data_IF_113801266075
#
_entry.id   IF_113801266075
#
_cell.length_a   1.000
_cell.length_b   1.000
_cell.length_c   1.000
_cell.angle_alpha   90.00
_cell.angle_beta   90.00
_cell.angle_gamma   90.00
#
_symmetry.space_group_name_H-M   'P 1'
#
loop_
_entity.id
_entity.type
_entity.pdbx_description
1 polymer ?
#
# COMPACT_ATOMS: atom_id res chain seq x y z
N UNK A 1 -13.80 9.72 -4.88
CA UNK A 1 -13.41 8.66 -6.19
C UNK A 1 -12.70 7.64 -5.05
N UNK A 2 -13.03 6.33 -5.07
CA UNK A 2 -12.46 5.92 -4.35
C UNK A 2 -11.99 5.03 -5.92
N UNK A 3 -10.48 4.34 -5.83
CA UNK A 3 -10.11 3.52 -6.62
C UNK A 3 -10.46 1.55 -6.29
N UNK A 4 -10.35 1.07 -6.78
CA UNK A 4 -10.82 -0.11 -5.85
C UNK A 4 -10.65 -1.62 -7.17
N UNK A 5 -9.70 -2.23 -7.05
CA UNK A 5 -8.99 -2.78 -7.95
C UNK A 5 -9.51 -4.33 -7.30
N UNK A 6 -9.46 -5.54 -8.06
CA UNK A 6 -10.09 -6.72 -8.15
C UNK A 6 -9.34 -7.32 -6.78
N UNK A 7 -8.59 -7.10 -6.20
CA UNK A 7 -7.59 -7.96 -5.18
C UNK A 7 -7.66 -6.91 -4.38
N UNK A 8 -8.39 -5.81 -3.66
CA UNK A 8 -8.28 -5.13 -2.79
C UNK A 8 -9.87 -5.93 -2.30
N UNK A 9 -9.84 -5.44 -0.70
CA UNK A 9 -11.04 -6.07 0.18
C UNK A 9 -11.38 -5.01 1.37
N UNK A 10 -12.32 -4.97 1.50
CA UNK A 10 -13.28 -3.48 2.55
C UNK A 10 -13.38 -4.58 3.83
N UNK A 11 -13.16 -3.85 4.99
CA UNK A 11 -13.88 -4.55 6.53
C UNK A 11 -14.58 -3.91 6.79
N UNK A 12 -14.59 -2.43 7.23
CA UNK A 12 -15.21 -1.96 7.56
C UNK A 12 -15.70 -0.15 6.64
N UNK A 13 -17.04 -0.20 6.54
CA UNK A 13 -17.72 1.21 6.05
C UNK A 13 -17.24 2.24 6.64
N UNK A 14 -15.94 3.23 6.04
CA UNK A 14 -15.62 4.39 7.04
C UNK A 14 -15.38 5.24 5.48
N UNK A 15 -15.87 4.88 4.16
CA UNK A 15 -15.59 6.14 3.43
C UNK A 15 -15.99 7.47 3.87
N UNK A 16 -17.11 7.79 4.37
CA UNK A 16 -17.47 8.93 4.56
C UNK A 16 -16.42 10.17 5.55
N UNK A 17 -15.75 9.14 6.69
CA UNK A 17 -14.45 9.32 7.51
C UNK A 17 -13.54 9.82 6.95
N UNK A 18 -12.93 9.06 5.67
CA UNK A 18 -11.35 9.34 4.87
C UNK A 18 -12.25 10.70 4.68
N UNK A 19 -13.28 10.72 3.69
CA UNK A 19 -13.45 11.91 2.41
C UNK A 19 -13.56 13.60 3.27
N UNK A 20 -14.09 13.36 4.34
CA UNK A 20 -13.91 14.71 5.49
C UNK A 20 -12.95 15.21 5.99
N UNK A 21 -11.70 14.35 6.00
CA UNK A 21 -10.56 14.57 6.41
C UNK A 21 -9.94 15.58 5.31
N UNK A 22 -10.62 15.61 4.14
CA UNK A 22 -10.20 16.88 3.04
C UNK A 22 -8.96 16.36 2.55
N UNK A 23 -8.00 15.32 2.82
CA UNK A 23 -6.71 14.94 1.78
C UNK A 23 -7.62 14.81 -0.09
N UNK A 24 -6.49 15.17 -0.26
CA UNK A 24 -6.27 15.01 -2.04
C UNK A 24 -5.94 13.15 -2.67
N UNK A 25 -5.41 12.75 -1.64
CA UNK A 25 -5.12 10.85 -2.20
C UNK A 25 -5.11 10.70 -0.26
N UNK A 26 -5.34 9.56 -0.13
CA UNK A 26 -4.94 8.67 0.63
C UNK A 26 -4.93 6.98 0.04
N UNK A 27 -4.02 6.32 -0.28
CA UNK A 27 -3.59 5.24 0.17
C UNK A 27 -2.36 4.52 1.11
N UNK A 28 -2.45 2.68 0.25
CA UNK A 28 -1.71 2.21 1.56
C UNK A 28 0.06 2.63 1.42
N UNK A 29 0.68 2.29 2.47
CA UNK A 29 2.19 2.79 2.72
C UNK A 29 2.96 1.29 1.78
N UNK A 30 3.91 1.83 1.31
CA UNK A 30 4.74 1.01 0.81
C UNK A 30 5.98 0.86 1.81
N UNK A 31 6.04 -0.02 1.97
CA UNK A 31 7.53 -0.41 3.15
C UNK A 31 8.36 -1.49 2.03
N UNK A 32 8.11 -2.25 1.03
CA UNK A 32 8.53 -3.36 0.34
C UNK A 32 8.65 -3.05 -1.26
N UNK A 33 9.34 -3.51 -2.05
CA UNK A 33 9.83 -3.23 -3.63
C UNK A 33 9.67 -2.28 -3.81
N UNK A 34 10.01 -0.98 -3.13
CA UNK A 34 9.81 0.03 -3.97
C UNK A 34 11.56 1.04 -3.40
N UNK A 35 12.64 0.61 -4.02
CA UNK A 35 13.80 1.08 -3.77
C UNK A 35 13.99 2.79 -2.92
N UNK A 36 12.79 3.44 -3.45
CA UNK A 36 13.03 4.80 -2.94
C UNK A 36 11.48 5.80 -2.48
N UNK A 37 10.25 4.39 -2.30
CA UNK A 37 9.22 4.70 -1.38
C UNK A 37 8.89 3.81 -0.36
N UNK A 38 9.91 3.39 0.40
CA UNK A 38 9.64 2.67 2.03
C UNK A 38 9.24 3.89 2.87
N UNK A 39 8.27 3.44 3.89
CA UNK A 39 7.43 4.70 4.47
C UNK A 39 6.59 5.53 3.59
N UNK A 40 6.36 5.36 2.46
CA UNK A 40 5.58 6.74 1.71
C UNK A 40 4.20 6.63 1.43
N UNK A 41 3.39 7.36 1.82
CA UNK A 41 1.96 7.00 1.29
C UNK A 41 2.19 6.98 -0.27
N UNK A 42 0.58 6.05 -0.97
CA UNK A 42 1.23 5.92 -2.63
C UNK A 42 0.80 5.15 -3.42
N UNK A 43 0.03 3.61 -2.86
CA UNK A 43 -0.60 2.89 -3.70
C UNK A 43 -1.79 3.13 -3.98
N UNK A 44 -1.99 3.20 -5.58
CA UNK A 44 -2.97 3.29 -6.07
C UNK A 44 -4.40 2.13 -5.99
N UNK A 45 -3.95 1.24 -5.93
CA UNK A 45 -4.89 -0.01 -5.84
C UNK A 45 -5.82 -0.22 -5.02
N UNK A 46 -5.92 0.63 -4.36
CA UNK A 46 -6.98 0.71 -3.08
C UNK A 46 -6.71 1.82 -2.55
N UNK A 47 -7.08 3.42 -3.30
CA UNK A 47 -7.07 4.57 -2.99
C UNK A 47 -7.89 5.86 -2.99
N UNK A 48 -8.41 6.63 -2.27
CA UNK A 48 -9.41 7.70 -2.28
C UNK A 48 -8.50 8.71 -2.62
N UNK A 49 -9.30 9.15 -3.79
CA UNK A 49 -8.60 10.30 -4.55
C UNK A 49 -9.60 11.77 -4.44
N UNK A 50 -9.15 12.69 -4.21
CA UNK A 50 -10.29 14.06 -4.51
C UNK A 50 -10.05 14.20 -6.22
N UNK A 51 -11.41 14.17 -6.90
CA UNK A 51 -11.83 13.93 -8.19
C UNK A 51 -11.28 15.59 -8.55
N UNK A 52 -11.95 16.72 -7.71
CA UNK A 52 -11.59 18.21 -8.42
C UNK A 52 -9.91 18.27 -8.68
N UNK A 53 -9.46 17.92 -7.34
CA UNK A 53 -7.46 18.42 -7.76
C UNK A 53 -7.21 17.04 -8.46
N UNK A 54 -7.52 16.33 -8.74
CA UNK A 54 -6.79 15.27 -9.78
C UNK A 54 -7.18 15.55 -11.24
N UNK A 55 -8.43 16.16 -12.00
CA UNK A 55 -8.71 16.84 -12.93
C UNK A 55 -7.93 17.95 -13.31
N UNK A 56 -8.06 19.03 -12.24
CA UNK A 56 -7.44 20.11 -12.37
C UNK A 56 -6.06 19.81 -12.79
N UNK A 57 -4.99 18.91 -12.23
CA UNK A 57 -3.54 18.39 -12.37
C UNK A 57 -3.78 18.03 -13.85
N UNK A 58 -4.13 16.81 -13.79
CA UNK A 58 -4.34 16.37 -14.91
C UNK A 58 -4.42 16.85 -16.45
N UNK A 59 -5.86 18.29 -16.53
CA UNK A 59 -5.10 19.44 -17.36
C UNK A 59 -4.60 20.01 -17.56
N UNK A 60 -3.48 20.47 -16.34
CA UNK A 60 -2.38 21.42 -16.65
C UNK A 60 -0.77 20.79 -16.92
N UNK A 61 -0.95 19.20 -16.41
CA UNK A 61 0.28 18.56 -16.74
C UNK A 61 0.19 17.94 -17.58
N UNK A 62 1.69 17.76 -18.39
CA UNK A 62 2.30 16.95 -19.49
C UNK A 62 2.71 15.97 -18.70
N UNK A 63 2.44 14.71 -19.01
CA UNK A 63 2.46 13.15 -18.70
C UNK A 63 3.66 12.86 -19.68
N UNK A 64 4.42 12.94 -20.34
CA UNK A 64 5.00 12.39 -21.49
C UNK A 64 5.94 12.23 -20.94
N UNK A 65 6.99 12.73 -20.27
CA UNK A 65 8.16 12.89 -19.62
C UNK A 65 8.02 11.41 -18.42
N UNK A 66 6.69 11.38 -17.77
CA UNK A 66 7.16 10.41 -17.20
C UNK A 66 6.69 8.68 -17.19
N UNK A 67 7.62 7.99 -17.28
CA UNK A 67 7.88 6.45 -17.16
C UNK A 67 7.51 5.50 -16.11
N UNK A 68 6.87 5.80 -15.08
CA UNK A 68 6.38 5.60 -13.37
C UNK A 68 4.59 5.09 -13.60
N UNK A 69 4.85 4.03 -12.64
CA UNK A 69 3.36 3.82 -12.20
C UNK A 69 2.44 5.01 -12.13
N UNK A 70 1.48 5.05 -11.67
CA UNK A 70 0.59 6.19 -11.87
C UNK A 70 0.61 7.04 -10.64
N UNK A 71 0.60 5.93 -9.51
CA UNK A 71 0.67 6.18 -8.48
C UNK A 71 2.40 7.16 -7.73
N UNK A 72 2.99 6.19 -8.38
CA UNK A 72 4.20 6.86 -7.94
C UNK A 72 4.07 8.22 -9.16
N UNK A 73 3.92 8.48 -10.39
CA UNK A 73 3.90 9.86 -10.66
C UNK A 73 3.18 11.08 -9.83
N UNK A 74 1.86 10.60 -9.28
CA UNK A 74 0.73 11.15 -8.12
C UNK A 74 1.85 11.68 -6.70
N UNK A 75 1.88 10.57 -6.39
CA UNK A 75 2.28 10.43 -5.00
C UNK A 75 3.83 10.51 -4.48
N UNK A 76 4.65 11.23 -5.47
CA UNK A 76 5.97 11.31 -5.77
C UNK A 76 6.50 12.99 -6.63
N UNK A 77 6.70 12.44 -8.04
CA UNK A 77 7.15 13.08 -8.47
C UNK A 77 5.86 14.50 -8.98
N UNK A 78 4.86 14.63 -8.63
CA UNK A 78 4.11 15.73 -8.59
C UNK A 78 3.28 16.01 -6.97
N UNK A 79 4.29 15.18 -6.31
CA UNK A 79 3.50 15.47 -4.28
C UNK A 79 3.19 16.57 -3.87
N UNK A 80 4.20 17.45 -4.66
CA UNK A 80 3.89 18.94 -4.18
C UNK A 80 2.46 19.56 -4.58
N UNK A 81 1.85 18.74 -5.83
CA UNK A 81 0.70 19.55 -6.22
C UNK A 81 -0.81 18.64 -5.37
N UNK A 82 -0.77 18.10 -4.36
CA UNK A 82 -1.49 17.12 -3.98
C UNK A 82 -0.97 17.47 -2.42
N UNK A 83 -2.33 17.29 -1.05
CA UNK A 83 -2.57 17.76 0.13
C UNK A 83 -2.24 16.23 0.04
N UNK A 84 -1.70 15.37 0.60
CA UNK A 84 -1.12 13.99 0.70
C UNK A 84 -1.50 13.72 2.06
N UNK A 85 -2.41 12.47 2.41
CA UNK A 85 -2.71 11.79 3.56
C UNK A 85 -1.45 11.62 4.38
N UNK A 86 -0.81 11.85 5.71
CA UNK A 86 -0.12 11.17 6.64
C UNK A 86 -0.39 9.94 6.81
N UNK A 87 0.81 8.87 7.09
CA UNK A 87 1.22 8.18 7.12
C UNK A 87 0.50 7.11 8.22
N UNK A 88 -0.05 8.16 9.61
CA UNK A 88 -0.91 7.58 10.57
C UNK A 88 -2.33 7.63 9.79
N UNK A 89 -2.34 7.92 9.32
CA UNK A 89 -4.05 8.23 8.24
C UNK A 89 -3.97 6.89 7.19
N UNK A 90 -2.72 6.92 6.59
CA UNK A 90 -2.76 6.16 5.55
C UNK A 90 -3.22 4.76 6.16
N UNK A 91 -2.35 4.25 7.24
CA UNK A 91 -2.27 3.18 8.37
C UNK A 91 -4.30 2.51 8.54
N UNK A 92 -4.65 3.45 8.66
CA UNK A 92 -5.98 3.51 9.30
C UNK A 92 -7.00 3.39 7.82
N UNK A 93 -6.62 3.75 6.62
CA UNK A 93 -7.37 3.20 5.32
C UNK A 93 -7.01 2.24 5.05
N UNK A 94 -5.78 1.93 4.49
CA UNK A 94 -5.07 0.74 4.02
C UNK A 94 -4.05 -0.03 4.27
N UNK A 95 -3.74 -1.50 4.37
CA UNK A 95 -2.97 -2.24 4.39
C UNK A 95 -2.18 -2.59 2.70
N UNK A 96 -1.70 -2.99 2.93
CA UNK A 96 -0.69 -3.89 1.52
C UNK A 96 0.11 -4.81 1.69
N UNK A 97 1.99 -4.81 1.40
CA UNK A 97 2.86 -5.47 1.71
C UNK A 97 3.46 -5.98 2.57
N UNK A 98 3.12 -5.26 3.86
CA UNK A 98 3.51 -5.91 5.56
C UNK A 98 2.43 -5.42 6.07
N UNK A 99 1.43 -6.51 6.33
CA UNK A 99 -0.02 -6.05 6.74
C UNK A 99 0.06 -6.55 8.54
N UNK A 100 0.62 -7.52 8.44
CA UNK A 100 0.98 -7.97 10.27
C UNK A 100 1.75 -6.79 10.90
N UNK A 101 2.53 -6.14 10.37
CA UNK A 101 3.57 -5.20 10.68
C UNK A 101 2.39 -3.47 11.60
N UNK A 102 2.19 -3.12 9.92
CA UNK A 102 0.93 -2.38 10.27
C UNK A 102 0.00 -2.34 11.22
N UNK A 103 -0.76 -3.76 11.38
CA UNK A 103 -1.78 -3.98 12.42
C UNK A 103 -1.35 -4.04 13.39
N UNK A 104 0.08 -4.42 13.83
CA UNK A 104 0.67 -3.60 15.17
C UNK A 104 0.64 -2.46 15.57
N UNK A 105 0.77 -1.56 14.48
CA UNK A 105 1.23 0.18 14.44
C UNK A 105 -0.30 0.63 14.53
N UNK A 106 -0.98 -0.17 13.92
CA UNK A 106 -2.66 0.54 14.21
C UNK A 106 -3.17 0.26 15.51
N UNK A 107 -2.31 -0.07 16.84
CA UNK A 107 -3.44 -0.57 17.57
C UNK A 107 -4.25 -1.66 17.94
N UNK A 108 -3.12 -2.68 16.57
CA UNK A 108 -4.30 -4.23 16.13
C UNK A 108 -5.59 -4.26 16.19
N UNK A 109 -5.63 -3.14 15.24
CA UNK A 109 -6.83 -3.04 14.21
C UNK A 109 -6.56 -3.21 12.79
N UNK A 110 -8.03 -3.54 12.45
CA UNK A 110 -8.11 -3.59 10.71
C UNK A 110 -8.04 -1.98 10.09
N UNK A 111 -7.13 -1.85 9.18
CA UNK A 111 -7.46 -0.79 8.71
C UNK A 111 -9.54 -0.56 7.88
N UNK A 112 -9.85 0.52 6.97
CA UNK A 112 -10.70 0.10 6.65
C UNK A 112 -11.03 -0.59 5.63
N UNK A 113 -9.83 -0.81 4.57
CA UNK A 113 -9.68 -1.88 3.80
C UNK A 113 -8.01 -2.23 2.95
N UNK A 114 -7.74 -3.24 2.20
CA UNK A 114 -6.53 -3.70 2.33
C UNK A 114 -6.37 -3.59 0.22
N UNK A 115 -5.09 -3.89 -0.05
CA UNK A 115 -4.76 -4.18 -1.46
C UNK A 115 -3.69 -5.10 -1.77
N UNK A 116 -4.29 -5.90 -2.86
CA UNK A 116 -3.33 -6.98 -2.82
C UNK A 116 -2.89 -8.06 -1.46
N UNK A 117 -4.02 -8.25 -1.08
CA UNK A 117 -4.28 -9.18 -0.42
C UNK A 117 -3.93 -10.46 -0.54
N UNK A 118 -3.97 -11.25 -1.82
CA UNK A 118 -3.37 -12.48 -2.75
C UNK A 118 -2.09 -12.38 -2.81
N UNK A 119 -1.53 -11.46 -3.11
CA UNK A 119 0.34 -10.98 -3.27
C UNK A 119 0.85 -11.08 -2.01
N UNK A 120 0.35 -10.69 -0.96
CA UNK A 120 1.21 -10.42 0.17
C UNK A 120 0.68 -10.65 1.69
N UNK A 121 1.13 -11.42 2.53
CA UNK A 121 0.87 -12.48 3.68
C UNK A 121 -0.54 -12.42 3.43
N UNK A 122 -0.59 -13.54 2.65
CA UNK A 122 -2.18 -14.49 2.47
C UNK A 122 -2.81 -14.93 3.77
N UNK A 123 -1.77 -15.87 4.69
CA UNK A 123 -2.21 -16.16 5.84
C UNK A 123 -2.83 -15.63 6.86
N UNK A 124 -1.74 -13.94 6.80
CA UNK A 124 -2.47 -13.03 7.49
C UNK A 124 -3.62 -12.70 7.34
N UNK A 125 -4.62 -12.97 6.17
CA UNK A 125 -5.44 -12.48 5.46
C UNK A 125 -6.77 -13.43 5.28
N UNK A 126 -6.35 -14.40 5.43
CA UNK A 126 -6.92 -15.51 5.37
C UNK A 126 -8.08 -15.50 6.45
N UNK A 127 -7.68 -15.00 7.60
CA UNK A 127 -9.05 -15.41 8.75
C UNK A 127 -9.91 -13.84 8.75
N UNK A 128 -9.57 -12.59 7.96
CA UNK A 128 -10.27 -11.92 8.12
C UNK A 128 -10.90 -11.38 6.63
N UNK A 129 -10.64 -12.08 5.93
CA UNK A 129 -11.36 -12.35 4.29
C UNK A 129 -11.96 -13.69 4.05
N UNK A 130 -11.91 -14.79 4.63
CA UNK A 130 -12.51 -16.14 4.55
C UNK A 130 -13.50 -16.10 5.97
N UNK A 131 -15.01 -16.22 5.64
CA UNK A 131 -15.80 -16.85 6.36
C UNK A 131 -15.46 -18.09 7.11
N UNK A 132 -15.90 -18.26 8.49
CA UNK A 132 -15.14 -19.56 9.33
C UNK A 132 -15.65 -20.89 8.77
N UNK A 133 -17.18 -20.72 8.33
CA UNK A 133 -17.58 -21.77 8.13
C UNK A 133 -16.86 -22.24 6.33
N UNK A 134 -15.89 -21.47 5.99
CA UNK A 134 -15.00 -22.22 5.02
C UNK A 134 -13.62 -22.74 5.07
N UNK A 135 -13.27 -22.04 6.67
CA UNK A 135 -11.90 -22.23 6.70
C UNK A 135 -10.98 -23.86 6.79
N UNK A 136 -12.37 -24.52 7.22
CA UNK A 136 -12.27 -26.40 6.91
C UNK A 136 -12.70 -26.76 5.75
N UNK A 137 -12.92 -26.10 4.66
CA UNK A 137 -13.06 -26.76 3.16
C UNK A 137 -11.90 -26.64 2.41
N UNK A 138 -11.55 -28.44 1.53
CA UNK A 138 -10.62 -28.75 1.23
C UNK A 138 -10.00 -27.62 0.23
N UNK A 139 -8.48 -27.34 0.45
CA UNK A 139 -7.62 -26.68 -0.31
C UNK A 139 -8.23 -25.94 -1.51
N UNK A 140 -8.67 -26.57 -2.23
CA UNK A 140 -9.32 -27.01 -3.71
C UNK A 140 -10.24 -24.81 -3.74
N UNK A 141 -11.13 -24.90 -2.73
CA UNK A 141 -11.39 -23.52 -2.45
C UNK A 141 -10.88 -22.53 -1.88
N UNK A 142 -9.80 -22.38 -1.56
CA UNK A 142 -8.79 -21.77 -1.14
C UNK A 142 -7.65 -21.35 -2.37
N UNK A 143 -7.35 -22.06 -3.22
CA UNK A 143 -6.75 -21.92 -4.72
C UNK A 143 -7.18 -21.02 -5.34
N UNK A 144 -8.46 -20.74 -5.71
CA UNK A 144 -8.69 -19.45 -6.23
C UNK A 144 -8.66 -18.17 -5.79
N UNK A 145 -8.24 -18.69 -4.26
CA UNK A 145 -7.83 -17.26 -3.69
C UNK A 145 -6.36 -16.91 -3.39
N UNK A 146 -6.21 -17.86 -3.32
CA UNK A 146 -4.15 -18.27 -2.72
C UNK A 146 -3.52 -17.82 -4.07
N UNK A 147 -2.63 -16.44 -3.69
CA UNK A 147 -1.35 -16.09 -4.64
C UNK A 147 -0.87 -16.92 -5.22
N UNK A 148 -1.05 -17.26 -6.81
CA UNK A 148 -0.19 -17.55 -7.68
C UNK A 148 1.09 -17.32 -7.67
N UNK A 149 1.95 -18.46 -7.45
CA UNK A 149 3.32 -18.21 -7.69
C UNK A 149 3.57 -17.32 -8.74
N UNK A 150 3.77 -16.12 -8.64
CA UNK A 150 4.65 -15.32 -10.09
C UNK A 150 6.20 -15.97 -10.14
N UNK A 151 6.18 -16.98 -11.27
CA UNK A 151 7.57 -17.45 -11.67
C UNK A 151 8.80 -15.98 -11.52
N UNK A 152 9.84 -15.68 -10.75
CA UNK A 152 10.38 -14.71 -10.90
C UNK A 152 10.24 -13.86 -9.53
N UNK A 153 9.28 -13.73 -8.83
CA UNK A 153 9.44 -13.25 -7.48
C UNK A 153 8.80 -13.45 -6.83
N UNK A 154 9.93 -13.69 -5.73
CA UNK A 154 10.32 -14.22 -4.20
C UNK A 154 9.01 -13.46 -3.32
N UNK A 155 7.60 -13.98 -2.75
CA UNK A 155 7.29 -13.35 -2.01
C UNK A 155 8.20 -12.96 -0.46
N UNK A 156 8.38 -11.99 -0.34
CA UNK A 156 9.58 -11.64 0.43
C UNK A 156 8.74 -12.03 2.14
N UNK A 157 6.86 -11.47 1.87
CA UNK A 157 6.51 -12.23 3.09
C UNK A 157 5.91 -13.71 3.90
N UNK A 158 5.75 -14.55 2.60
CA UNK A 158 5.28 -15.80 3.28
C UNK A 158 6.76 -16.56 3.47
N UNK A 159 8.03 -16.02 3.14
CA UNK A 159 8.91 -16.39 3.07
C UNK A 159 10.06 -16.30 3.94
N UNK A 160 9.95 -14.72 5.02
CA UNK A 160 10.49 -14.69 5.84
C UNK A 160 9.50 -14.56 7.07
N UNK A 161 10.15 -14.93 8.31
CA UNK A 161 9.35 -14.62 9.34
C UNK A 161 8.85 -12.97 9.76
N UNK A 162 8.52 -12.68 10.76
CA UNK A 162 8.31 -10.90 10.87
C UNK A 162 9.35 -10.72 11.42
N UNK A 163 10.28 -11.53 12.33
CA UNK A 163 11.58 -10.36 12.43
C UNK A 163 12.74 -11.05 11.73
N UNK A 164 12.79 -11.57 10.65
CA UNK A 164 13.45 -11.43 9.57
C UNK A 164 13.00 -10.23 8.48
N UNK A 165 11.88 -9.82 8.62
CA UNK A 165 11.13 -8.58 7.58
C UNK A 165 11.94 -7.50 8.00
N UNK A 166 11.24 -7.51 9.80
CA UNK A 166 11.99 -6.20 10.24
C UNK A 166 13.48 -5.46 10.28
N UNK A 167 14.19 -6.90 10.31
CA UNK A 167 15.93 -6.80 9.69
C UNK A 167 15.95 -6.59 8.61
N UNK A 168 15.61 -7.06 7.50
CA UNK A 168 15.12 -6.64 6.28
C UNK A 168 15.11 -5.18 5.98
N UNK A 169 14.40 -4.73 6.96
CA UNK A 169 14.05 -2.89 6.78
C UNK A 169 14.59 -2.32 7.02
N UNK A 170 15.08 -2.89 8.56
CA UNK A 170 16.05 -2.19 9.50
C UNK A 170 17.42 -1.87 8.35
N UNK A 171 18.00 -2.83 7.67
CA UNK A 171 19.53 -2.63 6.90
C UNK A 171 19.10 -1.81 5.59
N UNK A 172 17.68 -2.00 5.15
CA UNK A 172 17.57 -0.75 3.96
C UNK A 172 17.41 0.06 4.33
N UNK A 173 17.06 0.52 5.55
CA UNK A 173 16.91 1.95 5.97
C UNK A 173 18.40 2.28 6.49
N UNK A 174 19.71 1.87 6.82
CA UNK A 174 20.72 1.98 7.01
C UNK A 174 21.32 2.17 5.73
N UNK A 175 21.12 1.48 4.97
CA UNK A 175 21.87 1.82 3.71
C UNK A 175 21.46 2.56 3.12
N UNK A 176 19.79 3.30 2.73
CA UNK A 176 19.84 4.24 2.68
C UNK A 176 19.82 5.48 3.04
N UNK A 177 20.55 5.38 4.51
CA UNK A 177 21.20 6.44 5.35
C UNK A 177 22.38 6.72 4.92
N UNK A 178 22.98 5.66 4.63
CA UNK A 178 24.40 5.77 4.30
C UNK A 178 24.72 6.21 2.69
N UNK A 179 23.52 6.12 1.56
CA UNK A 179 23.48 6.37 0.27
C UNK A 179 23.12 7.93 0.31
N UNK A 180 22.24 8.32 1.47
CA UNK A 180 22.47 9.91 1.07
C UNK A 180 23.39 10.82 2.01
N UNK A 181 24.27 10.56 1.02
CA UNK A 181 25.52 11.41 1.48
C UNK A 181 24.48 12.86 1.05
N UNK A 182 25.62 14.23 1.29
CA UNK A 182 24.39 15.67 1.22
C UNK A 182 23.96 15.74 0.28
N UNK A 183 22.60 15.68 0.22
CA UNK A 183 21.39 16.40 -0.28
C UNK A 183 22.22 17.06 -1.76
N UNK A 184 22.52 17.03 -3.07
CA UNK A 184 22.96 17.48 -3.98
C UNK A 184 21.81 18.34 -4.14
N UNK A 185 21.60 19.86 -3.72
CA UNK A 185 20.55 20.40 -4.57
C UNK A 185 20.62 20.21 -5.75
N UNK A 186 19.42 19.95 -6.74
CA UNK A 186 19.64 20.44 -8.30
C UNK A 186 18.54 21.43 -8.30
N UNK A 187 19.77 22.70 -9.40
CA UNK A 187 19.48 23.88 -9.64
C UNK A 187 18.37 23.15 -10.75
#
# INVERSE_FOLDING_TARGET
>A
MIIYQLDAWIFEDKLDYFMDMGYDYIGAIHLVGFKNREGENGNGGFSLRKVKTFTDVCKKTDFSPYRALEDCVFTQALKHLFNLAPLKVCRQFSFQDTPSIFFKQNGNKLPMGCHAFRKFNWQFWKKYIIPEKYNNEPEQVTRYIAPRKIQGGELVSSVYGESAIEKIIARRKIKALEKSGPVRKFR
#
